data_IF_079435271911
#
_entry.id   IF_079435271911
#
_cell.length_a   1.000
_cell.length_b   1.000
_cell.length_c   1.000
_cell.angle_alpha   90.00
_cell.angle_beta   90.00
_cell.angle_gamma   90.00
#
_symmetry.space_group_name_H-M   'P 1'
#
loop_
_entity.id
_entity.type
_entity.pdbx_description
1 polymer ?
#
# COMPACT_ATOMS: atom_id res chain seq x y z
N UNK A 1 0.53 1.05 -25.16
CA UNK A 1 -0.20 1.79 -24.13
C UNK A 1 -1.20 1.39 -23.30
N UNK A 2 -1.52 1.99 -21.85
CA UNK A 2 -2.88 1.19 -21.65
C UNK A 2 -3.13 2.28 -20.06
N UNK A 3 -4.08 2.33 -19.63
CA UNK A 3 -4.09 2.96 -18.49
C UNK A 3 -5.10 2.44 -17.64
N UNK A 4 -5.60 2.30 -16.37
CA UNK A 4 -6.95 1.62 -15.90
C UNK A 4 -7.05 2.55 -14.04
N UNK A 5 -8.24 2.35 -13.93
CA UNK A 5 -8.90 2.71 -12.89
C UNK A 5 -9.23 1.76 -11.82
N UNK A 6 -8.86 1.60 -11.15
CA UNK A 6 -9.48 0.99 -9.59
C UNK A 6 -10.14 1.49 -8.40
N UNK A 7 -11.31 1.04 -8.00
CA UNK A 7 -11.82 1.16 -6.62
C UNK A 7 -11.97 0.30 -5.89
N UNK A 8 -11.63 0.31 -4.59
CA UNK A 8 -11.80 -0.57 -3.29
C UNK A 8 -12.86 0.37 -2.21
N UNK A 9 -13.39 -0.22 -1.74
CA UNK A 9 -14.41 -0.17 -0.84
C UNK A 9 -14.33 -0.99 0.37
N UNK A 10 -12.86 -1.27 1.50
CA UNK A 10 -13.03 -2.07 2.58
C UNK A 10 -13.95 -1.30 3.93
N UNK A 11 -14.68 -2.23 4.82
CA UNK A 11 -15.31 -2.46 5.96
C UNK A 11 -14.19 -2.57 6.90
N UNK A 12 -13.47 -1.85 7.47
CA UNK A 12 -12.19 -2.11 8.71
C UNK A 12 -12.52 -2.66 10.09
N UNK A 13 -13.77 -2.57 9.88
CA UNK A 13 -14.71 -3.21 11.77
C UNK A 13 -16.23 -3.04 11.49
N UNK A 14 -16.76 -4.43 11.78
CA UNK A 14 -17.95 -4.66 11.98
C UNK A 14 -18.69 -4.29 13.04
N UNK A 15 -17.97 -4.34 13.97
CA UNK A 15 -18.83 -3.75 15.54
C UNK A 15 -17.55 -2.66 16.16
N UNK A 16 -18.36 -1.90 16.70
CA UNK A 16 -17.03 -1.18 18.13
C UNK A 16 -18.04 -1.31 19.19
N UNK A 17 -16.57 -1.55 20.34
CA UNK A 17 -17.53 -1.69 21.48
C UNK A 17 -16.65 -0.98 22.73
N UNK A 18 -16.98 -0.73 23.77
CA UNK A 18 -16.41 -0.02 24.87
C UNK A 18 -17.05 -0.45 26.34
N UNK A 19 -16.75 -0.44 27.32
CA UNK A 19 -17.03 -0.60 28.79
C UNK A 19 -17.52 0.78 29.29
N UNK A 20 -18.47 0.97 29.71
CA UNK A 20 -18.96 1.68 30.86
C UNK A 20 -18.50 1.26 33.04
N UNK A 21 -17.59 2.35 33.23
CA UNK A 21 -17.01 2.05 34.75
C UNK A 21 -18.42 2.72 35.18
N UNK A 22 -19.47 1.71 36.00
CA UNK A 22 -20.42 2.43 36.75
C UNK A 22 -20.00 2.24 38.52
N UNK A 23 -20.11 2.74 39.53
CA UNK A 23 -19.94 2.09 40.82
C UNK A 23 -21.22 1.72 41.38
N UNK A 24 -21.05 0.39 42.18
CA UNK A 24 -22.22 -0.77 42.87
C UNK A 24 -22.02 -0.27 43.78
N UNK A 25 -23.22 0.30 44.50
CA UNK A 25 -23.36 0.70 46.00
C UNK A 25 -22.98 -0.72 46.44
N UNK A 26 -23.68 -1.64 45.98
CA UNK A 26 -23.78 -2.91 46.89
C UNK A 26 -23.10 -3.43 47.21
N UNK A 27 -21.84 -4.04 46.10
CA UNK A 27 -20.45 -4.31 45.80
C UNK A 27 -19.03 -3.32 46.89
N UNK A 28 -19.78 -2.33 46.66
CA UNK A 28 -18.74 -1.08 46.80
C UNK A 28 -17.62 -1.46 46.07
N UNK A 29 -18.13 -1.82 44.61
CA UNK A 29 -16.78 -1.52 44.10
C UNK A 29 -17.14 -1.21 42.87
N UNK A 30 -16.59 -1.43 41.55
CA UNK A 30 -17.09 -1.35 39.90
C UNK A 30 -17.46 -2.08 39.34
N UNK A 31 -18.38 -1.87 38.72
CA UNK A 31 -18.86 -3.11 37.71
C UNK A 31 -18.85 -2.06 35.90
N UNK A 32 -18.16 -3.56 35.30
CA UNK A 32 -18.16 -3.01 33.69
C UNK A 32 -19.50 -3.52 33.00
N UNK A 33 -19.73 -2.11 32.34
CA UNK A 33 -20.93 -2.60 31.44
C UNK A 33 -21.00 -2.81 30.02
N UNK A 34 -20.62 -3.97 29.28
CA UNK A 34 -20.20 -3.74 28.13
C UNK A 34 -21.27 -3.25 26.94
N UNK A 35 -20.79 -2.17 26.00
CA UNK A 35 -21.60 -1.74 25.33
C UNK A 35 -21.08 -2.09 23.83
N UNK A 36 -22.32 -2.32 22.82
CA UNK A 36 -21.50 -2.78 21.21
C UNK A 36 -22.34 -2.56 20.34
N UNK A 37 -21.95 -1.57 19.40
CA UNK A 37 -22.37 -0.82 18.67
C UNK A 37 -22.51 -1.51 16.78
N UNK A 38 -22.87 -2.07 16.16
CA UNK A 38 -22.81 -1.80 14.67
C UNK A 38 -22.24 -0.92 13.96
N UNK A 39 -21.29 -1.32 13.62
CA UNK A 39 -20.42 -0.22 12.75
C UNK A 39 -20.80 -0.61 11.03
N UNK A 40 -21.48 0.74 10.44
CA UNK A 40 -20.96 0.51 8.99
C UNK A 40 -20.13 1.71 8.31
N UNK A 41 -19.46 2.10 8.73
CA UNK A 41 -17.71 3.06 8.28
C UNK A 41 -17.43 2.02 6.85
N UNK A 42 -16.89 3.04 6.20
CA UNK A 42 -16.03 2.49 4.69
C UNK A 42 -14.73 3.36 4.63
N UNK A 43 -14.44 2.53 3.92
CA UNK A 43 -12.87 3.73 3.10
C UNK A 43 -13.09 3.11 1.69
N UNK A 44 -13.39 4.11 1.09
CA UNK A 44 -13.22 4.04 -0.71
C UNK A 44 -12.36 4.74 -0.81
N UNK A 45 -11.62 3.92 -1.97
CA UNK A 45 -10.67 4.84 -2.42
C UNK A 45 -10.43 4.83 -3.79
N UNK A 46 -9.84 5.42 -4.60
CA UNK A 46 -9.28 5.18 -6.17
C UNK A 46 -7.85 5.02 -6.17
N UNK A 47 -7.39 4.56 -7.11
CA UNK A 47 -6.36 4.07 -7.96
C UNK A 47 -6.30 4.19 -8.98
N UNK A 48 -5.20 4.87 -9.88
CA UNK A 48 -5.32 4.94 -11.04
C UNK A 48 -3.85 4.38 -11.88
N UNK A 49 -3.58 4.03 -12.76
CA UNK A 49 -2.29 3.30 -13.66
C UNK A 49 -1.93 3.51 -14.43
N UNK A 50 -1.30 4.11 -15.17
CA UNK A 50 -0.35 4.28 -16.42
C UNK A 50 0.30 3.17 -17.15
N UNK A 51 0.20 2.50 -18.20
CA UNK A 51 1.57 1.69 -18.49
C UNK A 51 2.12 2.09 -20.16
N UNK A 52 3.24 1.59 -20.73
CA UNK A 52 3.68 1.46 -21.95
C UNK A 52 4.57 0.32 -21.66
N UNK A 53 4.51 -0.93 -23.04
CA UNK A 53 5.31 -1.60 -23.77
C UNK A 53 5.36 -1.43 -24.78
N UNK A 54 6.67 -1.63 -25.35
CA UNK A 54 7.71 -1.79 -26.59
C UNK A 54 8.33 -2.64 -27.00
N UNK A 55 7.68 -3.58 -27.92
CA UNK A 55 8.70 -4.74 -28.48
C UNK A 55 9.28 -4.35 -29.79
N UNK A 56 10.08 -4.68 -30.60
CA UNK A 56 10.69 -5.11 -31.39
C UNK A 56 11.44 -6.25 -31.38
N UNK A 57 11.85 -6.83 -32.92
CA UNK A 57 12.89 -7.55 -32.65
C UNK A 57 14.40 -7.54 -31.95
N UNK A 58 15.17 -6.53 -31.31
CA UNK A 58 16.56 -6.39 -30.58
C UNK A 58 15.49 -5.42 -29.38
N UNK A 59 14.36 -4.56 -28.96
CA UNK A 59 14.21 -4.23 -27.64
C UNK A 59 13.02 -4.27 -27.25
N UNK A 60 13.03 -4.21 -25.62
CA UNK A 60 12.13 -3.95 -24.82
C UNK A 60 12.00 -3.22 -23.82
N UNK A 61 11.00 -2.20 -23.60
CA UNK A 61 10.88 -1.46 -22.98
C UNK A 61 9.33 -1.76 -22.01
N UNK A 62 9.52 -1.41 -20.94
CA UNK A 62 8.05 -1.59 -20.09
C UNK A 62 7.75 -0.50 -19.29
N UNK A 63 7.27 0.24 -19.35
CA UNK A 63 7.03 1.36 -17.76
C UNK A 63 6.12 1.06 -17.26
N UNK A 64 5.54 1.47 -16.08
CA UNK A 64 4.68 1.83 -15.52
C UNK A 64 4.53 2.64 -14.05
N UNK A 65 3.57 3.64 -14.08
CA UNK A 65 3.17 4.13 -13.24
C UNK A 65 1.98 3.86 -12.45
N UNK A 66 1.75 3.98 -10.73
CA UNK A 66 0.75 3.81 -9.97
C UNK A 66 0.78 5.12 -9.20
N UNK A 67 -0.44 5.83 -9.15
CA UNK A 67 -0.91 6.52 -7.71
C UNK A 67 -2.21 6.03 -7.04
N UNK A 68 -1.66 5.09 -6.47
CA UNK A 68 -3.13 4.61 -5.21
C UNK A 68 -2.79 5.22 -3.75
N UNK A 69 -4.90 4.41 -3.17
CA UNK A 69 -4.31 4.73 -2.30
C UNK A 69 -5.04 3.50 -1.54
N UNK A 70 -4.40 2.83 -0.51
CA UNK A 70 -5.02 1.75 0.41
C UNK A 70 -4.98 0.38 -0.51
N UNK A 71 -3.83 0.18 -1.84
CA UNK A 71 -3.58 -0.95 -2.32
C UNK A 71 -3.27 -2.22 -1.60
N UNK A 72 -3.65 -2.48 -0.04
CA UNK A 72 -3.22 -3.80 0.56
C UNK A 72 -3.76 -5.07 0.00
N UNK A 73 -4.55 -4.75 -0.21
CA UNK A 73 -5.39 -6.26 -1.09
C UNK A 73 -5.23 -6.64 -2.26
N UNK A 74 -4.59 -5.47 -3.38
CA UNK A 74 -3.61 -5.81 -4.20
C UNK A 74 -2.47 -5.80 -4.50
N UNK A 75 -2.22 -6.27 -3.15
CA UNK A 75 -0.46 -7.02 -2.91
C UNK A 75 0.47 -5.37 -3.20
N UNK A 76 -0.13 -4.48 -3.03
CA UNK A 76 0.59 -3.07 -3.25
C UNK A 76 0.80 -2.36 -1.99
N UNK A 77 1.53 -1.25 -1.60
CA UNK A 77 1.77 -0.63 -0.81
C UNK A 77 0.74 0.16 -0.14
N UNK A 78 0.84 0.76 1.39
CA UNK A 78 -0.53 1.98 1.70
C UNK A 78 -0.75 0.82 2.81
N UNK A 79 -2.21 1.55 3.51
CA UNK A 79 -3.48 1.42 4.11
C UNK A 79 -3.46 2.31 4.81
N UNK A 80 -3.93 2.21 6.25
CA UNK A 80 -5.29 3.39 6.73
C UNK A 80 -5.07 3.81 7.59
N UNK A 81 -4.94 5.03 8.23
CA UNK A 81 -5.18 5.30 9.62
C UNK A 81 -6.41 5.67 10.23
N UNK A 82 -6.59 6.08 10.99
CA UNK A 82 -7.78 6.45 12.39
C UNK A 82 -7.90 8.28 12.70
N UNK A 83 -8.65 8.98 11.77
CA UNK A 83 -8.69 10.38 11.34
C UNK A 83 -9.61 10.59 12.80
N UNK A 84 -10.48 9.97 13.66
CA UNK A 84 -11.72 10.38 14.04
C UNK A 84 -12.14 8.76 15.24
N UNK A 85 -12.27 9.39 16.31
CA UNK A 85 -12.90 8.20 17.50
C UNK A 85 -14.00 8.92 18.00
N UNK A 86 -15.27 8.47 18.20
CA UNK A 86 -16.76 8.80 18.28
C UNK A 86 -16.34 8.97 19.83
N UNK A 87 -16.43 9.63 20.62
CA UNK A 87 -16.57 9.35 22.30
C UNK A 87 -17.36 8.63 22.66
N UNK A 88 -18.22 8.28 22.48
CA UNK A 88 -19.68 7.72 22.97
C UNK A 88 -19.79 6.25 22.13
N UNK A 89 -19.95 6.30 21.17
CA UNK A 89 -19.62 4.74 20.41
C UNK A 89 -18.36 4.14 20.34
N UNK A 90 -17.18 5.27 20.25
CA UNK A 90 -16.16 4.16 19.93
C UNK A 90 -16.15 3.94 18.58
N UNK A 91 -17.22 4.40 18.04
CA UNK A 91 -16.83 4.03 16.04
C UNK A 91 -15.13 4.90 15.71
N UNK A 92 -14.92 4.32 14.40
CA UNK A 92 -13.72 4.98 14.41
C UNK A 92 -13.84 5.12 12.60
N UNK A 93 -13.43 6.55 12.22
CA UNK A 93 -13.55 7.05 10.62
C UNK A 93 -11.92 7.22 10.35
N UNK A 94 -11.61 6.34 9.38
CA UNK A 94 -10.23 5.83 8.50
C UNK A 94 -10.14 7.35 7.72
N UNK A 95 -8.47 7.34 6.98
CA UNK A 95 -8.22 7.72 6.26
C UNK A 95 -7.30 6.77 5.23
N UNK A 96 -7.22 6.70 4.08
CA UNK A 96 -6.38 6.25 2.98
C UNK A 96 -5.35 6.81 3.37
N UNK A 97 -4.09 5.97 3.17
CA UNK A 97 -2.92 5.91 3.46
C UNK A 97 -2.17 6.30 1.53
N UNK A 98 -2.21 7.28 0.65
CA UNK A 98 -1.52 6.93 -0.63
C UNK A 98 0.08 7.24 -0.99
N UNK A 99 0.14 6.43 -1.76
CA UNK A 99 1.41 6.25 -2.72
C UNK A 99 1.36 6.21 -3.73
N UNK A 100 2.22 6.45 -3.93
CA UNK A 100 3.25 6.63 -5.23
C UNK A 100 4.29 5.24 -6.29
N UNK A 101 3.85 4.85 -7.20
CA UNK A 101 4.93 3.87 -7.44
C UNK A 101 5.27 3.66 -9.24
N UNK A 102 6.51 3.80 -9.50
CA UNK A 102 6.65 3.68 -11.20
C UNK A 102 8.08 2.72 -11.24
N UNK A 103 8.05 2.34 -12.47
CA UNK A 103 9.12 1.45 -12.75
C UNK A 103 9.30 1.51 -14.62
N UNK A 104 10.35 1.54 -14.65
CA UNK A 104 11.09 1.26 -16.30
C UNK A 104 11.98 0.01 -15.93
N UNK A 105 11.49 -1.17 -17.30
CA UNK A 105 12.72 -1.82 -17.43
C UNK A 105 12.75 -1.75 -19.20
N UNK A 106 14.02 -2.04 -19.52
CA UNK A 106 14.76 -1.54 -20.55
C UNK A 106 15.42 -3.13 -20.93
N UNK A 107 15.28 -3.83 -21.85
CA UNK A 107 16.22 -4.99 -22.37
C UNK A 107 16.58 -4.92 -24.08
N UNK A 108 17.83 -4.91 -24.08
CA UNK A 108 18.64 -5.37 -25.62
C UNK A 108 19.04 -6.24 -25.97
N UNK A 109 18.83 -6.62 -27.26
CA UNK A 109 19.70 -7.63 -27.91
C UNK A 109 18.67 -8.82 -28.18
N UNK A 110 19.23 -9.91 -29.24
CA UNK A 110 18.30 -11.58 -29.47
C UNK A 110 19.01 -12.43 -29.23
N UNK A 111 20.63 -12.66 -29.07
CA UNK A 111 21.28 -14.03 -28.50
C UNK A 111 21.72 -13.71 -27.13
N UNK A 112 22.49 -12.71 -26.58
CA UNK A 112 22.59 -11.76 -25.58
C UNK A 112 21.88 -10.73 -25.10
N UNK A 113 21.00 -10.71 -24.12
CA UNK A 113 20.00 -9.35 -23.83
C UNK A 113 20.56 -9.00 -22.62
N UNK A 114 21.11 -8.05 -21.98
CA UNK A 114 21.40 -7.42 -21.29
C UNK A 114 20.17 -6.33 -20.98
N UNK A 115 19.65 -6.01 -19.86
CA UNK A 115 18.64 -5.60 -19.26
C UNK A 115 18.92 -4.53 -18.24
N UNK A 116 18.37 -3.80 -17.90
CA UNK A 116 18.04 -3.00 -16.29
C UNK A 116 16.81 -2.62 -15.95
N UNK A 117 16.49 -2.57 -14.97
CA UNK A 117 15.36 -2.34 -14.31
C UNK A 117 15.62 -1.21 -13.44
N UNK A 118 14.69 -0.23 -12.81
CA UNK A 118 14.76 0.88 -11.99
C UNK A 118 13.36 0.84 -11.60
N UNK A 119 13.03 0.98 -10.29
CA UNK A 119 11.56 0.96 -9.62
C UNK A 119 12.12 2.05 -8.78
N UNK A 120 10.49 3.26 -8.37
CA UNK A 120 10.80 4.14 -7.46
C UNK A 120 9.00 3.78 -6.70
N UNK A 121 9.16 3.91 -5.40
CA UNK A 121 8.24 4.22 -4.13
C UNK A 121 8.44 5.45 -3.41
N UNK A 122 6.77 6.00 -3.36
CA UNK A 122 6.93 6.92 -2.52
C UNK A 122 5.80 6.86 -1.46
N UNK A 123 5.62 7.22 -0.10
CA UNK A 123 4.66 7.33 0.49
C UNK A 123 4.18 8.73 0.03
N UNK A 124 2.72 9.04 0.06
CA UNK A 124 2.40 10.36 0.18
C UNK A 124 1.45 10.99 1.03
N UNK A 125 1.55 10.40 2.22
CA UNK A 125 1.06 10.63 3.74
C UNK A 125 -0.30 10.06 3.30
N UNK A 126 -1.35 10.46 4.35
CA UNK A 126 -3.20 10.92 4.57
C UNK A 126 -3.61 11.92 4.06
N UNK A 127 -4.51 12.40 3.69
CA UNK A 127 -5.50 13.41 3.43
C UNK A 127 -5.60 14.24 5.01
N UNK A 128 -5.69 13.48 5.96
CA UNK A 128 -6.24 13.97 7.02
C UNK A 128 -5.28 13.19 8.22
N UNK A 129 -5.78 14.42 9.28
CA UNK A 129 -4.78 13.96 10.49
C UNK A 129 -5.22 12.96 11.16
N UNK A 130 -4.62 12.20 11.32
CA UNK A 130 -4.40 10.91 12.02
C UNK A 130 -4.62 11.29 14.07
N UNK A 131 -5.59 10.76 14.41
CA UNK A 131 -5.88 10.85 15.86
C UNK A 131 -5.06 9.45 16.61
N UNK A 132 -4.74 8.86 16.05
CA UNK A 132 -3.99 7.59 16.31
C UNK A 132 -2.50 7.03 15.79
N UNK A 133 -1.62 6.52 16.24
CA UNK A 133 -0.03 6.23 15.63
C UNK A 133 -0.71 4.67 15.20
N UNK A 134 -1.60 4.22 15.31
CA UNK A 134 -1.92 2.98 14.95
C UNK A 134 -2.21 2.85 13.44
N UNK A 135 -1.05 2.05 12.23
CA UNK A 135 -1.29 2.22 10.95
C UNK A 135 -2.08 0.68 10.61
N UNK A 136 -2.86 0.52 9.78
CA UNK A 136 -2.90 -0.88 8.95
C UNK A 136 -2.98 -0.42 7.64
N UNK A 137 -2.00 -1.62 7.16
CA UNK A 137 -1.99 -1.99 5.73
C UNK A 137 0.05 -2.43 5.67
N UNK A 138 0.26 -2.84 4.59
CA UNK A 138 1.49 -2.86 4.10
C UNK A 138 2.40 -1.73 3.78
N UNK A 139 3.33 -1.42 4.37
CA UNK A 139 4.15 -0.58 4.20
C UNK A 139 4.19 1.05 4.74
N UNK A 140 3.45 0.67 5.81
CA UNK A 140 2.72 2.01 6.15
C UNK A 140 4.31 2.90 6.75
N UNK A 141 5.21 2.25 7.50
CA UNK A 141 5.80 2.83 7.72
C UNK A 141 7.27 3.11 6.65
N UNK A 142 7.11 2.78 5.46
CA UNK A 142 8.02 3.21 4.79
C UNK A 142 7.64 4.23 3.87
N UNK A 143 8.78 5.27 3.73
CA UNK A 143 8.91 6.85 3.42
C UNK A 143 8.81 6.77 1.81
N UNK A 144 10.48 6.41 1.36
CA UNK A 144 10.36 5.57 -0.11
C UNK A 144 10.95 3.98 -0.27
N UNK A 145 11.19 3.89 -1.49
CA UNK A 145 11.70 2.50 -2.14
C UNK A 145 12.18 2.65 -3.08
N UNK A 146 14.05 2.44 -3.36
CA UNK A 146 14.32 2.48 -4.84
C UNK A 146 14.72 1.09 -4.99
N UNK A 147 14.78 0.46 -6.27
CA UNK A 147 15.15 -0.61 -6.76
C UNK A 147 15.93 -0.37 -8.07
N UNK A 148 16.86 -0.82 -7.78
CA UNK A 148 18.07 -1.15 -9.40
C UNK A 148 18.25 -1.96 -9.55
N UNK A 149 18.46 -2.75 -10.64
CA UNK A 149 19.09 -3.85 -11.53
C UNK A 149 19.62 -3.84 -12.72
N UNK A 150 20.21 -4.82 -12.71
CA UNK A 150 20.66 -5.52 -13.86
C UNK A 150 20.59 -6.68 -14.39
N UNK A 151 20.41 -6.78 -15.56
CA UNK A 151 20.70 -8.70 -15.66
C UNK A 151 21.02 -9.13 -16.99
N UNK A 152 21.35 -9.95 -17.29
CA UNK A 152 22.22 -10.28 -18.71
C UNK A 152 21.76 -11.80 -18.69
N UNK A 153 20.98 -11.72 -20.24
CA UNK A 153 20.01 -13.63 -20.54
C UNK A 153 21.20 -13.87 -21.53
N UNK A 154 21.27 -15.37 -22.07
CA UNK A 154 21.66 -15.74 -23.16
C UNK A 154 20.56 -16.58 -23.46
N UNK A 155 20.04 -16.47 -24.95
CA UNK A 155 19.02 -17.26 -25.43
C UNK A 155 19.64 -17.87 -26.91
N UNK A 156 19.90 -19.79 -26.08
CA UNK A 156 19.63 -20.72 -27.53
C UNK A 156 18.51 -21.78 -27.84
N UNK A 157 18.45 -22.22 -29.17
CA UNK A 157 17.10 -22.72 -28.64
C UNK A 157 17.04 -23.82 -28.06
N UNK A 158 15.81 -23.79 -27.34
CA UNK A 158 15.33 -24.78 -26.18
C UNK A 158 16.11 -24.14 -24.84
N UNK A 159 16.89 -23.53 -24.61
CA UNK A 159 17.38 -23.00 -23.64
C UNK A 159 17.68 -21.58 -23.40
N UNK A 160 17.72 -21.16 -22.10
CA UNK A 160 17.65 -19.40 -22.08
C UNK A 160 18.16 -19.97 -20.78
N UNK A 161 19.52 -18.91 -20.42
CA UNK A 161 20.45 -18.68 -19.34
C UNK A 161 20.76 -17.38 -18.86
N UNK A 162 20.57 -16.86 -17.52
CA UNK A 162 20.38 -15.81 -16.99
C UNK A 162 21.31 -15.60 -15.80
N UNK A 163 21.78 -14.83 -15.30
CA UNK A 163 22.16 -13.92 -14.47
C UNK A 163 21.67 -12.50 -14.14
N UNK A 164 20.81 -12.22 -12.98
CA UNK A 164 20.40 -10.96 -12.60
C UNK A 164 20.88 -10.49 -11.31
N UNK A 165 21.17 -9.02 -10.95
CA UNK A 165 21.94 -8.33 -9.90
C UNK A 165 20.90 -7.29 -9.32
N UNK A 166 20.33 -7.56 -8.23
CA UNK A 166 19.47 -6.60 -8.07
C UNK A 166 19.35 -5.36 -6.82
N UNK A 167 19.64 -4.57 -6.44
CA UNK A 167 19.82 -3.83 -5.39
C UNK A 167 18.66 -2.96 -4.84
N UNK A 168 18.23 -3.15 -3.87
CA UNK A 168 16.64 -2.31 -3.36
C UNK A 168 17.67 -1.56 -2.16
N UNK A 169 16.80 -0.73 -1.75
CA UNK A 169 17.01 0.64 -0.39
C UNK A 169 15.66 1.21 -0.05
N UNK A 170 15.35 1.08 1.02
CA UNK A 170 14.28 1.49 1.62
C UNK A 170 14.46 2.51 3.00
N UNK A 171 13.95 3.66 3.01
CA UNK A 171 13.53 4.62 3.96
C UNK A 171 12.29 4.70 4.63
N UNK A 172 12.48 4.32 5.92
CA UNK A 172 11.43 4.79 7.02
C UNK A 172 11.46 5.79 7.44
N UNK A 173 10.28 6.15 8.10
CA UNK A 173 9.76 7.56 8.92
C UNK A 173 8.71 7.33 9.64
N UNK A 174 8.28 8.42 10.15
CA UNK A 174 6.72 8.68 10.87
C UNK A 174 5.92 9.42 9.78
N UNK A 175 4.44 9.42 9.15
CA UNK A 175 3.73 9.69 8.75
C UNK A 175 3.94 11.04 9.20
N UNK A 176 4.38 12.56 8.53
CA UNK A 176 4.05 13.52 9.69
C UNK A 176 2.67 13.88 9.65
N UNK A 177 2.78 14.41 10.67
CA UNK A 177 1.20 15.05 10.99
C UNK A 177 0.88 16.12 10.24
#
# INVERSE_FOLDING_TARGET
VGAGIEMISLKPRTQSSWEEKTFDPTTNGTISIPHTYKVDERITTLSYEAHVKYTNKNWFIGAKSVLGSNLTQASGLGGFGIKHIDNKTKEQEYTPIRFSSSWLNVVYGQKWKPGIFVGYAKNLGTSDELVSEKLYGTGTNLDKLVTAGAELTYNVPHWKFGVEYTLSSAWYGKLDK
#
